data_IF_549443130851
#
_entry.id   IF_549443130851
#
_cell.length_a   1.000
_cell.length_b   1.000
_cell.length_c   1.000
_cell.angle_alpha   90.00
_cell.angle_beta   90.00
_cell.angle_gamma   90.00
#
_symmetry.space_group_name_H-M   'P 1'
#
loop_
_entity.id
_entity.type
_entity.pdbx_description
1 polymer ?
#
# COMPACT_ATOMS: atom_id res chain seq x y z
N UNK A 1 -16.31 -24.77 -37.96
CA UNK A 1 -17.11 -24.36 -36.52
C UNK A 1 -15.81 -23.30 -35.66
N UNK A 2 -15.69 -22.32 -36.10
CA UNK A 2 -14.51 -20.82 -35.47
C UNK A 2 -15.74 -20.39 -34.48
N UNK A 3 -15.63 -20.15 -33.52
CA UNK A 3 -15.89 -18.94 -32.60
C UNK A 3 -15.10 -18.24 -32.76
N UNK A 4 -15.81 -17.02 -32.90
CA UNK A 4 -15.33 -15.26 -33.01
C UNK A 4 -14.90 -15.30 -31.03
N UNK A 5 -13.44 -14.62 -31.49
CA UNK A 5 -12.90 -14.12 -29.94
C UNK A 5 -13.72 -12.50 -30.25
N UNK A 6 -14.54 -12.26 -28.91
CA UNK A 6 -14.90 -11.01 -28.54
C UNK A 6 -14.16 -10.20 -28.03
N UNK A 7 -13.49 -8.95 -28.82
CA UNK A 7 -12.59 -7.98 -28.65
C UNK A 7 -13.78 -6.80 -27.99
N UNK A 8 -13.60 -7.00 -26.45
CA UNK A 8 -14.66 -5.71 -25.46
C UNK A 8 -13.66 -4.45 -25.67
N UNK A 9 -14.39 -4.21 -26.71
CA UNK A 9 -13.41 -2.26 -26.81
C UNK A 9 -14.59 -1.53 -25.60
N UNK A 10 -13.65 -1.21 -24.42
CA UNK A 10 -14.03 -0.75 -23.26
C UNK A 10 -14.01 0.35 -23.63
N UNK A 11 -15.64 1.09 -24.16
CA UNK A 11 -15.31 2.88 -24.46
C UNK A 11 -15.41 3.13 -23.21
N UNK A 12 -13.98 4.13 -22.93
CA UNK A 12 -13.87 5.51 -22.30
C UNK A 12 -15.05 6.29 -22.41
N UNK A 13 -16.18 6.38 -21.70
CA UNK A 13 -16.98 7.43 -21.55
C UNK A 13 -15.71 8.35 -20.63
N UNK A 14 -16.18 9.55 -20.06
CA UNK A 14 -15.90 10.65 -19.40
C UNK A 14 -17.35 10.21 -18.33
N UNK A 15 -16.88 9.78 -17.61
CA UNK A 15 -17.78 10.26 -16.24
C UNK A 15 -18.10 11.39 -15.52
N UNK A 16 -19.02 12.51 -15.84
CA UNK A 16 -18.80 13.51 -15.15
C UNK A 16 -18.44 13.75 -13.49
N UNK A 17 -18.99 12.73 -13.19
CA UNK A 17 -18.63 12.61 -11.70
C UNK A 17 -17.24 12.07 -11.17
N UNK A 18 -16.44 11.76 -11.88
CA UNK A 18 -14.75 10.71 -11.60
C UNK A 18 -13.76 12.11 -11.69
N UNK A 19 -14.21 12.85 -12.03
CA UNK A 19 -12.88 14.09 -11.98
C UNK A 19 -12.81 14.42 -10.79
N UNK A 20 -14.30 14.46 -9.66
CA UNK A 20 -14.32 15.18 -8.15
C UNK A 20 -13.32 14.77 -7.56
N UNK A 21 -12.86 13.30 -7.78
CA UNK A 21 -10.97 12.67 -6.99
C UNK A 21 -10.06 13.33 -7.33
N UNK A 22 -10.16 14.20 -8.43
CA UNK A 22 -8.95 14.85 -8.50
C UNK A 22 -8.48 15.95 -7.50
N UNK A 23 -7.92 16.65 -6.94
CA UNK A 23 -7.69 17.78 -6.82
C UNK A 23 -7.53 18.89 -7.32
N UNK A 24 -8.16 19.99 -7.72
CA UNK A 24 -7.80 20.78 -8.78
C UNK A 24 -6.72 21.76 -8.84
N UNK A 25 -5.89 21.47 -7.36
CA UNK A 25 -4.81 22.38 -6.94
C UNK A 25 -3.41 21.37 -7.84
N UNK A 26 -3.98 20.74 -8.20
CA UNK A 26 -2.71 19.28 -8.83
C UNK A 26 -2.26 20.14 -10.20
N UNK A 27 -1.06 20.04 -10.22
CA UNK A 27 -0.02 20.02 -11.62
C UNK A 27 -0.88 19.53 -12.45
N UNK A 28 -1.29 19.58 -13.71
CA UNK A 28 -1.85 19.04 -14.97
C UNK A 28 -3.25 18.10 -14.09
N UNK A 29 -3.63 18.60 -13.74
CA UNK A 29 -5.18 18.06 -13.61
C UNK A 29 -5.73 17.83 -14.56
N UNK A 30 -6.06 18.34 -15.39
CA UNK A 30 -6.83 18.40 -16.65
C UNK A 30 -6.43 17.28 -16.93
N UNK A 31 -5.25 16.36 -17.31
CA UNK A 31 -4.88 15.60 -18.15
C UNK A 31 -5.08 14.06 -17.32
N UNK A 32 -5.18 14.48 -16.05
CA UNK A 32 -5.54 13.27 -14.87
C UNK A 32 -7.16 12.29 -15.29
N UNK A 33 -6.70 11.43 -15.75
CA UNK A 33 -7.63 10.26 -16.01
C UNK A 33 -7.70 9.02 -14.82
N UNK A 34 -9.34 8.60 -14.52
CA UNK A 34 -10.03 7.99 -13.56
C UNK A 34 -10.16 6.85 -13.76
N UNK A 35 -9.57 6.02 -13.65
CA UNK A 35 -10.26 4.40 -13.31
C UNK A 35 -10.62 4.06 -12.74
N UNK A 36 -12.01 3.59 -12.60
CA UNK A 36 -12.97 3.38 -11.85
C UNK A 36 -13.02 1.27 -12.25
N UNK A 37 -12.56 0.59 -11.33
CA UNK A 37 -13.02 -0.49 -11.68
C UNK A 37 -14.32 -0.74 -11.99
N UNK A 38 -14.65 -2.11 -12.66
CA UNK A 38 -15.87 -1.87 -13.20
C UNK A 38 -16.64 -3.03 -12.20
N UNK A 39 -16.34 -4.29 -11.96
CA UNK A 39 -16.40 -5.48 -10.85
C UNK A 39 -16.27 -4.70 -9.25
N UNK A 40 -17.30 -5.70 -8.51
CA UNK A 40 -17.09 -5.80 -7.56
C UNK A 40 -15.70 -6.85 -6.92
N UNK A 41 -14.71 -6.32 -5.90
CA UNK A 41 -15.08 -6.11 -4.65
C UNK A 41 -14.83 -3.81 -4.76
N UNK A 42 -14.79 -3.71 -6.14
CA UNK A 42 -13.94 -2.29 -5.92
C UNK A 42 -14.79 -1.28 -6.61
N UNK A 43 -15.81 -1.65 -7.58
CA UNK A 43 -16.76 -0.84 -7.97
C UNK A 43 -17.21 0.36 -7.73
N UNK A 44 -17.35 0.36 -6.58
CA UNK A 44 -18.09 1.59 -5.53
C UNK A 44 -17.10 2.23 -4.35
N UNK A 45 -15.32 1.34 -3.96
CA UNK A 45 -14.91 1.94 -3.57
C UNK A 45 -13.42 2.54 -3.83
N UNK A 46 -13.02 2.25 -4.99
CA UNK A 46 -11.40 1.88 -5.61
C UNK A 46 -11.38 3.22 -6.69
N UNK A 47 -10.79 4.16 -6.99
CA UNK A 47 -10.45 5.49 -8.01
C UNK A 47 -9.05 4.94 -8.00
N UNK A 48 -8.73 4.69 -9.28
CA UNK A 48 -6.89 4.75 -9.67
C UNK A 48 -6.85 6.23 -10.65
N UNK A 49 -6.11 6.91 -10.04
CA UNK A 49 -5.68 8.38 -10.80
C UNK A 49 -4.51 7.75 -11.54
N UNK A 50 -4.43 7.89 -12.98
CA UNK A 50 -3.09 8.24 -13.87
C UNK A 50 -2.86 9.14 -14.81
N UNK A 51 -2.07 9.43 -15.36
CA UNK A 51 -1.99 10.32 -16.42
C UNK A 51 -1.99 9.75 -17.70
N UNK A 52 -1.52 10.87 -19.20
CA UNK A 52 -1.86 10.07 -20.17
C UNK A 52 -0.59 9.01 -20.65
N UNK A 53 -0.71 7.74 -21.26
CA UNK A 53 0.53 6.42 -20.90
C UNK A 53 0.67 5.58 -19.62
N UNK A 54 0.02 6.09 -19.01
CA UNK A 54 -0.04 5.20 -17.55
C UNK A 54 -1.37 4.33 -17.87
N UNK A 55 -1.72 4.00 -18.82
CA UNK A 55 -3.19 2.99 -18.58
C UNK A 55 -3.17 1.81 -17.95
N UNK A 56 -1.51 1.16 -19.07
CA UNK A 56 -1.47 -0.74 -18.48
C UNK A 56 -1.08 -0.07 -16.92
N UNK A 57 -0.44 0.75 -16.31
CA UNK A 57 0.16 0.93 -14.81
C UNK A 57 -1.37 0.40 -14.10
N UNK A 58 -2.14 1.52 -14.31
CA UNK A 58 -3.46 1.10 -13.95
C UNK A 58 -3.93 0.20 -13.86
N UNK A 59 -4.49 -1.02 -14.90
CA UNK A 59 -4.65 -1.99 -15.15
C UNK A 59 -4.10 -2.79 -14.13
N UNK A 60 -3.01 -3.17 -14.04
CA UNK A 60 -2.03 -3.65 -13.37
C UNK A 60 -2.11 -3.47 -11.67
N UNK A 61 -2.29 -2.68 -11.21
CA UNK A 61 -2.44 -1.72 -9.84
C UNK A 61 -3.64 -3.16 -9.33
N UNK A 62 -5.08 -2.63 -10.78
CA UNK A 62 -6.13 -3.40 -10.31
C UNK A 62 -5.63 -5.53 -10.53
N UNK A 63 -5.28 -5.33 -10.90
CA UNK A 63 -5.13 -6.83 -11.16
C UNK A 63 -3.85 -7.07 -10.09
N UNK A 64 -3.49 -6.61 -8.95
CA UNK A 64 -2.77 -6.88 -7.99
C UNK A 64 -3.68 -7.12 -6.64
N UNK A 65 -4.32 -6.05 -6.79
CA UNK A 65 -4.74 -5.89 -5.95
C UNK A 65 -6.15 -7.03 -5.78
N UNK A 66 -6.90 -7.17 -6.91
CA UNK A 66 -7.79 -8.45 -7.55
C UNK A 66 -7.14 -9.58 -6.43
N UNK A 67 -6.01 -9.65 -6.33
CA UNK A 67 -5.45 -11.13 -5.83
C UNK A 67 -5.60 -11.08 -4.05
N UNK A 68 -5.63 -9.85 -3.99
CA UNK A 68 -5.39 -9.46 -2.28
C UNK A 68 -6.40 -8.35 -2.17
N UNK A 69 -8.15 -9.16 -2.19
CA UNK A 69 -8.82 -7.43 -2.17
C UNK A 69 -8.77 -6.67 -0.26
N UNK A 70 -8.72 -7.56 -0.09
CA UNK A 70 -8.96 -7.21 1.88
C UNK A 70 -7.27 -7.32 2.29
N UNK A 71 -6.53 -6.76 3.12
CA UNK A 71 -5.09 -7.01 4.31
C UNK A 71 -5.34 -8.20 4.39
N UNK A 72 -4.77 -8.89 5.02
CA UNK A 72 -4.42 -9.92 5.72
C UNK A 72 -5.03 -10.18 7.38
N UNK A 73 -6.12 -10.39 7.79
CA UNK A 73 -6.98 -10.29 9.42
C UNK A 73 -7.52 -8.67 9.54
N UNK A 74 -8.06 -8.32 8.24
CA UNK A 74 -9.03 -7.12 8.30
C UNK A 74 -10.77 -7.92 7.62
N UNK A 75 -11.28 -7.36 8.05
CA UNK A 75 -12.97 -7.51 7.59
C UNK A 75 -12.07 -7.55 5.90
N UNK A 76 -13.59 -8.15 4.63
CA UNK A 76 -13.68 -8.18 3.31
C UNK A 76 -14.35 -6.33 3.04
N UNK A 77 -13.15 -6.33 2.32
CA UNK A 77 -13.79 -5.09 1.45
C UNK A 77 -13.32 -3.89 2.24
N UNK A 78 -12.36 -4.51 2.88
CA UNK A 78 -11.10 -2.86 3.81
C UNK A 78 -10.15 -2.93 2.98
N UNK A 79 -9.41 -1.72 2.23
CA UNK A 79 -10.33 -0.44 2.81
C UNK A 79 -11.40 0.03 2.31
N UNK A 80 -12.92 0.69 2.90
CA UNK A 80 -13.70 0.55 2.37
C UNK A 80 -13.56 1.65 1.08
N UNK A 81 -12.82 2.52 1.22
CA UNK A 81 -12.53 4.05 0.75
C UNK A 81 -11.32 4.45 -0.08
N UNK A 82 -10.80 4.07 -1.02
CA UNK A 82 -9.33 4.36 -1.61
C UNK A 82 -9.44 5.30 -2.54
N UNK A 83 -8.22 6.12 -3.00
CA UNK A 83 -7.64 6.35 -4.17
C UNK A 83 -6.45 6.63 -4.07
N UNK A 84 -6.03 5.90 -5.22
CA UNK A 84 -4.64 5.51 -5.84
C UNK A 84 -4.10 6.41 -6.92
N UNK A 85 -3.26 7.12 -6.53
CA UNK A 85 -2.72 8.44 -7.59
C UNK A 85 -1.33 7.45 -8.31
N UNK A 86 -1.07 7.73 -9.87
CA UNK A 86 0.40 6.93 -9.95
C UNK A 86 0.87 8.16 -10.46
N UNK A 87 2.12 8.70 -9.63
CA UNK A 87 2.52 9.86 -10.21
C UNK A 87 3.29 9.86 -11.35
N UNK A 88 3.55 10.23 -12.52
CA UNK A 88 4.03 9.87 -13.19
C UNK A 88 5.39 10.50 -13.43
N UNK A 89 6.13 11.23 -12.50
CA UNK A 89 6.94 12.31 -11.98
C UNK A 89 7.10 12.88 -10.83
N UNK A 90 8.34 13.41 -10.73
CA UNK A 90 8.64 13.85 -9.48
C UNK A 90 7.21 15.49 -9.24
N UNK A 91 7.30 16.22 -9.83
CA UNK A 91 6.43 16.87 -10.02
C UNK A 91 4.80 16.70 -9.13
N UNK A 92 3.97 15.88 -9.83
CA UNK A 92 3.03 15.02 -9.44
C UNK A 92 2.89 14.80 -8.01
N UNK A 93 4.52 13.59 -7.81
CA UNK A 93 3.98 13.11 -6.46
C UNK A 93 4.47 14.37 -5.45
N UNK A 94 5.53 15.05 -5.72
CA UNK A 94 5.31 16.55 -4.40
C UNK A 94 4.15 16.91 -4.34
N UNK A 95 3.64 17.22 -5.40
CA UNK A 95 2.01 17.89 -5.14
C UNK A 95 1.27 17.11 -4.46
N UNK A 96 1.01 15.92 -4.52
CA UNK A 96 0.46 14.88 -3.77
C UNK A 96 0.76 14.47 -2.24
N UNK A 97 1.94 14.51 -2.06
CA UNK A 97 2.69 14.31 -0.70
C UNK A 97 2.80 15.43 0.34
N UNK A 98 2.74 16.60 -0.46
CA UNK A 98 3.34 17.42 0.50
C UNK A 98 5.03 17.73 0.60
N UNK A 99 5.80 16.79 -0.36
CA UNK A 99 7.51 16.98 -0.23
C UNK A 99 8.10 16.64 0.46
N UNK A 100 7.44 16.42 2.25
CA UNK A 100 7.45 16.06 3.35
C UNK A 100 8.19 14.11 3.48
N UNK A 101 8.37 13.54 2.26
CA UNK A 101 8.23 12.24 2.34
C UNK A 101 9.72 11.67 2.50
N UNK A 102 10.18 10.84 2.45
CA UNK A 102 11.66 10.81 2.25
C UNK A 102 11.71 10.31 1.54
N UNK A 103 12.72 10.84 0.63
CA UNK A 103 12.86 9.89 -1.27
C UNK A 103 13.66 8.46 -1.69
N UNK A 104 13.49 7.59 -0.36
CA UNK A 104 13.46 6.48 -0.92
C UNK A 104 12.31 5.96 -0.85
N UNK A 105 10.90 6.29 -0.90
CA UNK A 105 9.95 5.82 -0.46
C UNK A 105 9.28 5.20 -2.12
N UNK A 106 8.78 3.60 -1.71
CA UNK A 106 8.71 2.85 -2.94
C UNK A 106 7.29 3.36 -3.80
N UNK A 107 6.46 3.83 -2.34
CA UNK A 107 4.97 4.56 -2.28
C UNK A 107 4.51 5.67 -1.00
N UNK A 108 3.37 5.86 -0.72
CA UNK A 108 3.45 6.30 -0.13
C UNK A 108 1.73 6.20 0.68
N UNK A 109 1.38 5.93 1.87
CA UNK A 109 -0.28 6.25 2.24
C UNK A 109 -0.46 7.34 3.35
N UNK A 110 -1.62 8.19 2.93
CA UNK A 110 -2.12 9.13 3.66
C UNK A 110 -3.73 8.78 4.10
N UNK A 111 -3.24 7.82 5.32
CA UNK A 111 -5.05 7.62 5.46
C UNK A 111 -6.00 8.13 5.88
N UNK A 112 -5.94 9.43 6.25
CA UNK A 112 -6.66 10.52 6.53
C UNK A 112 -7.19 11.29 5.21
N UNK A 113 -6.55 10.80 3.57
CA UNK A 113 -7.38 11.12 2.56
C UNK A 113 -7.79 10.28 1.95
N UNK A 114 -7.44 8.97 2.83
CA UNK A 114 -8.02 7.59 2.10
C UNK A 114 -7.07 7.51 0.24
N UNK A 115 -5.99 8.09 0.51
CA UNK A 115 -5.25 8.20 -0.36
C UNK A 115 -3.92 7.28 0.24
N UNK A 116 -3.11 6.64 -1.68
CA UNK A 116 -2.39 6.06 -1.98
C UNK A 116 -1.41 6.56 -3.10
N UNK A 117 0.08 7.07 -2.76
CA UNK A 117 0.30 7.44 -3.93
C UNK A 117 1.55 6.40 -4.64
N UNK A 118 1.91 6.13 -5.58
CA UNK A 118 2.71 5.09 -6.41
C UNK A 118 3.37 5.94 -7.17
N UNK A 119 5.11 5.78 -7.22
CA UNK A 119 5.71 6.67 -7.96
C UNK A 119 5.89 5.93 -9.52
N UNK A 120 5.78 6.62 -10.37
CA UNK A 120 6.11 5.27 -12.08
C UNK A 120 7.62 6.33 -12.07
N UNK A 121 8.07 7.17 -11.89
CA UNK A 121 9.31 7.53 -12.23
C UNK A 121 10.32 6.91 -11.12
N UNK A 122 11.99 7.20 -11.64
CA UNK A 122 12.95 6.45 -10.58
C UNK A 122 12.81 5.54 -10.48
N UNK A 123 11.95 4.14 -11.12
CA UNK A 123 12.14 2.72 -11.47
C UNK A 123 12.51 1.65 -11.83
N UNK A 124 14.09 2.93 -12.45
CA UNK A 124 15.79 2.05 -12.84
C UNK A 124 16.13 0.79 -12.15
N UNK A 125 16.22 -0.54 -12.45
CA UNK A 125 16.19 -1.61 -11.84
C UNK A 125 15.39 -2.08 -11.20
N UNK A 126 14.32 -1.44 -10.32
CA UNK A 126 12.96 -1.84 -9.76
C UNK A 126 12.32 -2.96 -10.94
N UNK A 127 12.40 -4.29 -10.03
CA UNK A 127 11.59 -5.37 -10.48
C UNK A 127 9.69 -5.39 -10.49
N UNK A 128 9.41 -5.61 -11.56
CA UNK A 128 7.86 -5.81 -11.60
C UNK A 128 7.03 -6.43 -10.44
N UNK A 129 7.78 -7.71 -9.78
CA UNK A 129 7.27 -7.88 -8.19
C UNK A 129 7.78 -7.03 -7.33
N UNK A 130 8.78 -6.53 -7.38
CA UNK A 130 8.89 -5.66 -5.99
C UNK A 130 7.96 -4.26 -6.41
N UNK A 131 7.61 -3.73 -7.41
CA UNK A 131 6.08 -2.70 -7.22
C UNK A 131 4.74 -3.29 -7.11
N UNK A 132 4.63 -4.37 -7.36
CA UNK A 132 3.66 -5.12 -7.21
C UNK A 132 3.64 -5.70 -5.30
N UNK A 133 4.63 -5.69 -4.81
CA UNK A 133 4.67 -6.11 -2.96
C UNK A 133 4.39 -4.36 -2.44
N UNK A 134 4.90 -3.24 -3.45
CA UNK A 134 4.86 -2.10 -2.80
C UNK A 134 3.82 -1.65 -3.01
N UNK A 135 2.78 -1.58 -3.98
CA UNK A 135 1.39 -1.77 -3.93
C UNK A 135 0.33 -2.19 -3.19
N UNK A 136 0.43 -3.82 -2.23
CA UNK A 136 0.14 -4.27 -1.50
C UNK A 136 0.38 -3.45 -0.27
N UNK A 137 1.77 -3.03 -0.09
CA UNK A 137 2.07 -2.79 1.05
C UNK A 137 1.81 -1.39 1.51
N UNK A 138 1.49 -0.65 0.61
CA UNK A 138 0.68 1.08 0.72
C UNK A 138 -0.96 0.23 1.17
N UNK A 139 -1.32 -0.77 0.66
CA UNK A 139 -2.87 -1.07 0.66
C UNK A 139 -3.18 -1.50 1.84
N UNK A 140 -2.11 -2.37 2.52
CA UNK A 140 -2.26 -2.92 3.89
C UNK A 140 -2.57 -1.88 4.76
N UNK A 141 -0.66 -0.53 4.73
CA UNK A 141 -1.67 0.54 5.59
C UNK A 141 -3.04 1.46 5.38
N UNK A 142 -3.35 1.43 4.37
CA UNK A 142 -4.62 2.20 4.43
C UNK A 142 -5.48 1.35 4.99
N UNK A 143 -5.71 0.02 4.52
CA UNK A 143 -6.59 -0.83 5.58
C UNK A 143 -6.46 -1.26 6.36
N UNK A 144 -5.18 -1.23 7.26
CA UNK A 144 -5.12 -1.18 8.63
C UNK A 144 -5.22 0.13 9.10
N UNK A 145 -4.80 1.30 9.19
CA UNK A 145 -5.27 2.46 9.51
C UNK A 145 -7.09 3.17 9.77
N UNK A 146 -7.72 2.78 8.18
CA UNK A 146 -9.32 2.57 8.59
C UNK A 146 -9.87 1.85 9.44
N UNK A 147 -8.78 0.71 9.68
CA UNK A 147 -9.70 -0.16 10.80
C UNK A 147 -9.53 0.39 12.15
N UNK A 148 -8.30 0.32 12.49
CA UNK A 148 -7.79 0.98 13.68
C UNK A 148 -8.00 2.48 13.50
N UNK A 149 -8.95 3.31 12.79
CA UNK A 149 -9.10 4.85 12.87
C UNK A 149 -9.22 5.46 14.63
N UNK A 150 -9.09 6.22 14.86
CA UNK A 150 -8.39 7.46 16.50
C UNK A 150 -7.44 6.56 17.02
N UNK A 151 -7.09 4.81 17.14
CA UNK A 151 -5.87 4.32 17.49
C UNK A 151 -4.78 4.64 16.89
N UNK A 152 -3.47 4.53 18.38
CA UNK A 152 -2.40 5.31 18.20
C UNK A 152 -1.66 3.91 17.72
N UNK A 153 -1.45 3.44 16.19
CA UNK A 153 -0.44 2.43 16.37
C UNK A 153 0.97 2.19 16.27
N UNK A 154 1.51 1.71 17.10
CA UNK A 154 2.43 1.80 17.30
C UNK A 154 3.15 1.82 15.74
N UNK A 155 4.77 2.45 15.34
CA UNK A 155 4.98 2.71 13.88
C UNK A 155 6.13 1.09 13.57
N UNK A 156 6.25 0.66 14.70
CA UNK A 156 6.96 -0.72 14.17
C UNK A 156 5.73 -2.16 13.57
N UNK A 157 4.60 -2.00 14.46
CA UNK A 157 3.54 -2.77 13.74
C UNK A 157 2.80 -2.45 12.64
N UNK A 158 2.77 -1.00 12.28
CA UNK A 158 2.36 -0.38 11.05
C UNK A 158 3.14 -1.34 9.79
N UNK A 159 4.84 -1.30 9.82
CA UNK A 159 5.45 -0.95 8.97
C UNK A 159 5.65 -2.78 8.66
N UNK A 160 5.54 -3.54 9.71
CA UNK A 160 5.77 -4.92 9.72
C UNK A 160 4.91 -5.52 9.17
N UNK A 161 3.32 -5.39 9.83
CA UNK A 161 2.31 -5.24 8.96
C UNK A 161 1.87 -5.28 7.70
N UNK A 162 2.01 -4.30 7.14
CA UNK A 162 2.32 -3.75 5.28
C UNK A 162 3.53 -4.83 4.60
N UNK A 163 4.60 -4.77 5.77
CA UNK A 163 5.36 -5.63 4.95
C UNK A 163 4.59 -7.16 5.05
N UNK A 164 4.43 -8.09 6.23
CA UNK A 164 3.71 -9.33 6.02
C UNK A 164 2.59 -9.20 5.09
N UNK A 165 2.05 -8.01 5.22
CA UNK A 165 0.51 -8.06 4.29
C UNK A 165 0.74 -8.31 2.89
N UNK A 166 1.87 -7.75 2.48
CA UNK A 166 2.73 -7.58 1.18
C UNK A 166 3.29 -8.83 0.32
N UNK A 167 4.06 -9.76 1.06
CA UNK A 167 4.05 -11.14 0.30
C UNK A 167 4.80 -12.42 1.66
N UNK A 168 4.60 -13.48 0.71
CA UNK A 168 5.27 -14.60 1.56
C UNK A 168 6.82 -14.29 2.05
N UNK A 169 7.13 -14.83 3.22
CA UNK A 169 8.35 -14.04 3.95
C UNK A 169 9.36 -15.04 3.11
N UNK A 170 9.98 -14.84 2.26
CA UNK A 170 11.56 -15.54 2.08
C UNK A 170 12.62 -16.45 2.84
N UNK A 171 13.08 -17.00 2.52
CA UNK A 171 14.46 -17.63 3.24
C UNK A 171 15.65 -16.44 3.36
N UNK A 172 15.56 -15.71 2.85
CA UNK A 172 16.81 -14.54 2.33
C UNK A 172 16.60 -13.58 3.49
N UNK A 173 14.77 -12.73 4.01
CA UNK A 173 14.20 -12.29 5.02
C UNK A 173 14.79 -12.43 6.31
N UNK A 174 14.51 -14.04 6.60
CA UNK A 174 15.22 -14.71 7.91
C UNK A 174 16.63 -14.44 7.63
N UNK A 175 17.72 -14.73 6.79
CA UNK A 175 18.75 -14.39 6.99
C UNK A 175 19.41 -13.35 7.09
N UNK A 176 18.61 -12.15 6.21
CA UNK A 176 18.92 -10.59 6.67
C UNK A 176 18.88 -10.25 8.39
N UNK A 177 17.62 -10.99 8.69
CA UNK A 177 16.88 -10.15 10.30
C UNK A 177 18.08 -11.05 11.15
N UNK A 178 18.68 -12.35 10.92
CA UNK A 178 19.96 -13.09 11.34
C UNK A 178 20.95 -12.13 11.75
N UNK A 179 21.35 -11.27 10.72
CA UNK A 179 22.57 -10.56 10.31
C UNK A 179 22.41 -9.08 10.86
N UNK A 180 21.10 -8.57 11.26
CA UNK A 180 20.20 -7.61 11.33
C UNK A 180 20.73 -7.94 13.71
N UNK A 181 19.94 -8.65 13.47
CA UNK A 181 20.52 -9.32 15.16
C UNK A 181 21.54 -9.23 15.79
N UNK A 182 22.62 -10.00 15.07
CA UNK A 182 23.91 -10.24 15.21
C UNK A 182 24.32 -8.79 15.42
N UNK A 183 24.25 -7.71 14.63
CA UNK A 183 24.82 -6.44 14.74
C UNK A 183 24.47 -5.37 15.34
N UNK A 184 23.66 -5.68 16.55
CA UNK A 184 23.00 -5.04 17.59
C UNK A 184 21.53 -4.43 16.99
N UNK A 185 20.50 -4.79 17.67
CA UNK A 185 18.94 -4.04 17.19
C UNK A 185 18.15 -3.28 18.42
N UNK A 186 17.57 -2.16 17.60
CA UNK A 186 17.26 -1.43 18.54
C UNK A 186 15.63 -2.01 18.93
N UNK A 187 15.41 -1.80 20.33
CA UNK A 187 14.22 -2.62 20.84
C UNK A 187 13.02 -1.77 19.98
N UNK A 188 12.23 -2.48 19.66
CA UNK A 188 10.89 -2.23 19.03
C UNK A 188 10.16 -1.23 19.28
N UNK A 189 10.03 -0.65 20.86
CA UNK A 189 10.15 0.30 21.85
C UNK A 189 10.51 1.89 20.96
N UNK A 190 12.16 1.31 20.48
CA UNK A 190 12.94 2.73 20.37
C UNK A 190 12.40 2.95 18.76
N UNK A 191 11.52 1.98 17.89
CA UNK A 191 11.13 2.09 16.50
C UNK A 191 9.90 2.91 17.01
N UNK A 192 9.38 2.79 17.92
CA UNK A 192 8.03 4.21 18.01
C UNK A 192 8.41 4.68 18.47
N UNK A 193 9.32 5.60 19.23
CA UNK A 193 9.93 6.92 19.46
C UNK A 193 10.17 7.20 18.43
N UNK A 194 11.72 6.44 17.77
CA UNK A 194 12.33 7.73 16.73
C UNK A 194 13.14 6.68 15.57
N UNK A 195 12.06 6.83 14.37
CA UNK A 195 12.47 5.96 13.21
C UNK A 195 13.52 6.79 12.40
N UNK A 196 14.73 5.05 12.06
CA UNK A 196 15.64 6.17 11.28
C UNK A 196 15.54 6.82 9.94
N UNK A 197 16.28 8.35 10.03
CA UNK A 197 16.53 9.36 8.58
C UNK A 197 16.97 8.29 7.82
N UNK A 198 17.79 7.54 7.80
CA UNK A 198 19.27 7.06 6.72
C UNK A 198 18.28 5.94 6.31
N UNK A 199 18.72 5.64 5.23
CA UNK A 199 17.94 4.40 4.11
C UNK A 199 18.34 2.91 4.85
N UNK A 200 20.02 2.86 5.58
CA UNK A 200 20.39 1.61 5.51
C UNK A 200 19.90 1.52 6.89
N UNK A 201 19.65 1.94 7.99
CA UNK A 201 18.87 2.04 9.36
C UNK A 201 17.32 1.66 9.00
N UNK A 202 16.80 2.84 8.02
CA UNK A 202 15.23 2.20 8.13
C UNK A 202 14.95 1.00 7.24
N UNK A 203 16.08 0.72 6.55
CA UNK A 203 15.55 -0.81 6.03
C UNK A 203 15.76 -2.21 7.18
N UNK A 204 16.84 -1.61 8.34
CA UNK A 204 16.73 -2.54 9.31
C UNK A 204 15.97 -2.48 9.72
N UNK A 205 15.23 -0.95 10.23
CA UNK A 205 13.87 -1.34 11.35
C UNK A 205 12.44 -1.99 10.54
N UNK A 206 12.52 -2.07 8.85
CA UNK A 206 11.56 -2.25 8.04
C UNK A 206 12.06 -4.08 8.75
N UNK A 207 12.80 -4.65 8.35
CA UNK A 207 13.06 -6.12 8.73
C UNK A 207 12.74 -6.43 10.20
N UNK A 208 13.42 -5.54 11.08
CA UNK A 208 13.27 -5.74 12.28
C UNK A 208 11.44 -6.18 12.39
N UNK A 209 10.89 -4.90 12.47
CA UNK A 209 9.42 -4.69 12.76
C UNK A 209 8.30 -5.77 11.60
N UNK A 210 8.80 -6.43 10.82
CA UNK A 210 8.34 -7.53 9.45
C UNK A 210 8.37 -8.76 10.53
N UNK A 211 9.65 -8.91 10.91
CA UNK A 211 10.12 -10.05 12.23
C UNK A 211 9.28 -10.40 12.94
N UNK A 212 9.05 -9.46 13.98
CA UNK A 212 8.19 -9.63 14.70
C UNK A 212 6.71 -9.59 14.65
N UNK A 213 6.17 -8.77 13.30
CA UNK A 213 4.83 -9.31 13.44
C UNK A 213 4.95 -10.70 13.06
N UNK A 214 5.73 -11.43 12.23
CA UNK A 214 5.84 -12.67 11.61
C UNK A 214 6.32 -13.61 12.73
N UNK A 215 6.56 -13.45 14.08
CA UNK A 215 7.34 -14.32 15.17
C UNK A 215 5.90 -14.18 16.00
N UNK A 216 4.81 -13.15 16.05
CA UNK A 216 3.57 -12.99 16.54
C UNK A 216 2.50 -13.62 16.38
N UNK A 217 2.87 -13.83 14.93
CA UNK A 217 1.33 -14.56 14.18
C UNK A 217 2.27 -15.98 13.20
N UNK A 218 3.43 -16.62 13.40
CA UNK A 218 3.72 -17.64 12.83
C UNK A 218 2.92 -18.95 13.03
N UNK A 219 2.33 -19.31 14.42
CA UNK A 219 1.40 -19.75 15.12
C UNK A 219 -0.06 -19.78 14.74
N UNK A 220 -0.50 -18.57 15.03
CA UNK A 220 -1.80 -18.14 14.25
C UNK A 220 -2.35 -17.83 13.20
N UNK A 221 -0.91 -17.35 12.58
CA UNK A 221 -1.18 -16.76 10.84
C UNK A 221 -2.30 -15.84 10.71
N UNK A 222 -3.43 -15.78 9.55
CA UNK A 222 -4.31 -14.46 9.56
C UNK A 222 -5.11 -14.72 10.69
N UNK A 223 -6.12 -15.50 11.14
CA UNK A 223 -6.66 -15.86 12.05
C UNK A 223 -6.00 -15.28 13.65
N UNK A 224 -5.14 -15.28 13.58
CA UNK A 224 -4.28 -14.54 15.22
C UNK A 224 -4.46 -13.31 14.84
N UNK A 225 -3.64 -12.67 13.60
CA UNK A 225 -4.19 -11.46 13.19
C UNK A 225 -5.25 -10.97 13.53
N UNK A 226 -6.33 -11.49 12.89
CA UNK A 226 -7.84 -10.69 13.09
C UNK A 226 -8.49 -11.04 14.35
N UNK A 227 -8.27 -12.06 15.56
CA UNK A 227 -8.33 -11.59 16.94
C UNK A 227 -7.34 -10.61 17.38
N UNK A 228 -6.41 -10.79 17.11
CA UNK A 228 -5.24 -9.87 17.67
C UNK A 228 -5.86 -7.83 17.25
N UNK A 229 -6.31 -7.98 15.97
CA UNK A 229 -6.60 -6.35 15.44
C UNK A 229 -8.18 -6.29 16.31
N UNK A 230 -9.23 -7.18 16.45
CA UNK A 230 -10.22 -6.85 16.85
C UNK A 230 -10.27 -6.36 18.55
N UNK A 231 -9.57 -7.37 19.08
CA UNK A 231 -9.01 -7.22 20.44
C UNK A 231 -8.42 -5.22 20.81
N UNK A 232 -7.55 -5.28 19.99
CA UNK A 232 -7.25 -3.93 20.00
C UNK A 232 -8.62 -2.44 19.85
N UNK A 233 -8.74 -3.24 18.59
CA UNK A 233 -9.81 -2.11 18.28
C UNK A 233 -10.84 -2.22 19.55
N UNK A 234 -11.65 -3.11 20.28
CA UNK A 234 -12.44 -3.29 21.87
C UNK A 234 -11.87 -2.92 22.70
N UNK A 235 -10.64 -2.83 22.89
CA UNK A 235 -10.07 -2.51 24.53
C UNK A 235 -9.82 -0.73 24.31
N UNK A 236 -9.66 -0.37 23.10
CA UNK A 236 -9.08 1.19 22.28
C UNK A 236 -6.99 0.86 22.80
N UNK A 237 -6.70 -0.14 23.17
CA UNK A 237 -5.36 -0.08 23.79
C UNK A 237 -4.35 -1.45 22.95
N UNK A 238 -3.28 -1.54 22.68
CA UNK A 238 -2.31 -2.18 21.64
C UNK A 238 -2.00 -3.50 22.82
#
# INVERSE_FOLDING_TARGET
MGLPLLVVGLLLAPQTGSQAIVPAELPRAEEARVFVPPDPPFASRLGIVYWPGDEEQARRVLQVLDRAPSPPGLPPNTPSRAVIFLAPDQEIWDALTGGQIPDWGAGVTIPSLGRVVIPLFGLSGVGLAERDRSTLHEWAHLGLHEYLDGLAIPRWFDEGYAQWASGEWNVQEAWRLRLALARGGSPLDSLTLDWPRDRTNAERAYLLSASAVQYLFEGSGVRGMEVFLSRWREANQF
#
